data_IF_249200825335
#
_entry.id   IF_249200825335
#
_cell.length_a   1.000
_cell.length_b   1.000
_cell.length_c   1.000
_cell.angle_alpha   90.00
_cell.angle_beta   90.00
_cell.angle_gamma   90.00
#
_symmetry.space_group_name_H-M   'P 1'
#
loop_
_entity.id
_entity.type
_entity.pdbx_description
1 polymer ?
#
# COMPACT_ATOMS: atom_id res chain seq x y z
N UNK A 1 21.50 -38.48 -19.65
CA UNK A 1 21.31 -37.41 -20.70
C UNK A 1 20.05 -36.25 -20.96
N UNK A 2 19.38 -36.38 -20.02
CA UNK A 2 17.65 -35.59 -19.75
C UNK A 2 18.23 -34.95 -18.46
N UNK A 3 18.90 -34.73 -17.89
CA UNK A 3 19.52 -33.62 -16.50
C UNK A 3 20.34 -33.41 -16.95
N UNK A 4 21.51 -32.81 -17.78
CA UNK A 4 22.45 -32.60 -18.20
C UNK A 4 22.03 -30.81 -18.66
N UNK A 5 20.71 -31.08 -19.77
CA UNK A 5 20.47 -30.48 -20.39
C UNK A 5 19.56 -28.93 -19.44
N UNK A 6 18.77 -29.85 -18.39
CA UNK A 6 18.86 -28.63 -17.16
C UNK A 6 18.91 -27.53 -17.10
N UNK A 7 20.37 -28.18 -16.10
CA UNK A 7 21.24 -26.97 -15.74
C UNK A 7 21.69 -25.72 -16.38
N UNK A 8 22.22 -26.30 -17.60
CA UNK A 8 22.79 -25.28 -18.80
C UNK A 8 21.66 -24.23 -19.11
N UNK A 9 20.38 -24.77 -19.70
CA UNK A 9 19.20 -24.12 -20.01
C UNK A 9 18.76 -22.98 -18.80
N UNK A 10 19.20 -23.71 -17.51
CA UNK A 10 18.87 -22.90 -16.40
C UNK A 10 19.35 -21.62 -16.41
N UNK A 11 20.71 -21.95 -15.97
CA UNK A 11 21.51 -20.67 -16.13
C UNK A 11 21.85 -19.71 -17.31
N UNK A 12 21.85 -20.11 -18.45
CA UNK A 12 21.53 -19.36 -19.33
C UNK A 12 20.16 -18.48 -19.79
N UNK A 13 19.27 -19.41 -19.65
CA UNK A 13 18.28 -18.38 -19.25
C UNK A 13 17.93 -17.03 -18.43
N UNK A 14 18.56 -17.64 -17.10
CA UNK A 14 18.83 -16.94 -15.85
C UNK A 14 19.22 -15.43 -16.57
N UNK A 15 20.99 -15.85 -16.99
CA UNK A 15 21.66 -14.53 -17.48
C UNK A 15 20.94 -13.93 -18.33
N UNK A 16 20.58 -14.53 -19.42
CA UNK A 16 19.58 -13.57 -20.84
C UNK A 16 18.66 -12.80 -19.94
N UNK A 17 18.07 -13.71 -19.06
CA UNK A 17 16.61 -12.96 -17.95
C UNK A 17 17.25 -11.83 -17.59
N UNK A 18 17.97 -11.68 -16.79
CA UNK A 18 19.21 -10.91 -16.22
C UNK A 18 19.32 -9.69 -16.65
N UNK A 19 19.53 -9.74 -18.24
CA UNK A 19 19.95 -8.70 -18.65
C UNK A 19 19.17 -8.13 -19.61
N UNK A 20 17.92 -8.95 -20.07
CA UNK A 20 17.01 -8.33 -20.34
C UNK A 20 16.02 -7.82 -19.64
N UNK A 21 16.04 -7.42 -18.35
CA UNK A 21 15.29 -7.44 -17.37
C UNK A 21 15.43 -6.12 -16.93
N UNK A 22 16.59 -5.62 -16.81
CA UNK A 22 17.17 -4.01 -16.81
C UNK A 22 16.75 -3.32 -17.91
N UNK A 23 16.40 -4.14 -19.28
CA UNK A 23 16.00 -2.90 -20.20
C UNK A 23 14.42 -2.65 -20.08
N UNK A 24 13.79 -3.33 -19.24
CA UNK A 24 12.22 -3.08 -19.19
C UNK A 24 11.73 -2.40 -17.87
N UNK A 25 12.48 -3.05 -16.98
CA UNK A 25 11.54 -2.03 -15.63
C UNK A 25 11.85 -0.95 -15.64
N UNK A 26 10.85 0.03 -15.17
CA UNK A 26 10.73 1.46 -14.62
C UNK A 26 11.90 1.76 -13.20
N UNK A 27 12.57 2.91 -13.23
CA UNK A 27 13.66 3.17 -12.47
C UNK A 27 12.83 2.92 -11.18
N UNK A 28 11.70 3.68 -10.98
CA UNK A 28 11.54 3.45 -9.38
C UNK A 28 11.26 2.32 -9.20
N UNK A 29 10.70 1.61 -9.82
CA UNK A 29 10.61 -0.08 -9.37
C UNK A 29 11.46 -1.04 -9.21
N UNK A 30 13.08 -0.55 -9.63
CA UNK A 30 14.36 -0.85 -9.73
C UNK A 30 15.15 -0.38 -8.24
N UNK A 31 14.71 0.16 -7.30
CA UNK A 31 15.75 0.59 -6.29
C UNK A 31 14.34 0.91 -5.33
N UNK A 32 13.26 0.48 -5.58
CA UNK A 32 11.87 0.88 -4.42
C UNK A 32 12.63 0.18 -3.17
N UNK A 33 12.01 1.50 -2.11
CA UNK A 33 12.61 1.68 -0.88
C UNK A 33 11.08 2.08 -0.08
N UNK A 34 10.85 1.60 1.27
CA UNK A 34 10.44 2.74 2.39
C UNK A 34 11.23 3.74 2.51
N UNK A 35 10.89 5.00 2.73
CA UNK A 35 11.39 6.29 3.38
C UNK A 35 10.43 6.33 4.61
N UNK A 36 11.33 6.38 5.43
CA UNK A 36 10.71 6.90 6.53
C UNK A 36 11.22 8.30 7.48
N UNK A 37 12.33 8.72 7.13
CA UNK A 37 12.87 9.84 7.47
C UNK A 37 13.20 10.39 6.02
N UNK A 38 13.23 11.70 6.31
CA UNK A 38 13.10 12.67 5.49
C UNK A 38 13.84 14.32 5.80
N UNK A 39 14.35 14.71 5.02
CA UNK A 39 15.17 16.10 4.79
C UNK A 39 14.12 17.05 5.32
N UNK A 40 15.04 18.13 6.05
CA UNK A 40 14.14 19.50 6.59
C UNK A 40 13.96 20.35 5.06
N UNK A 41 12.83 19.84 4.10
CA UNK A 41 13.11 20.08 2.64
C UNK A 41 11.91 19.97 2.03
N UNK A 42 11.05 21.62 1.69
CA UNK A 42 9.53 21.38 1.10
C UNK A 42 9.64 20.45 0.06
N UNK A 43 7.95 20.37 0.07
CA UNK A 43 7.83 19.26 -1.19
C UNK A 43 6.52 20.84 -1.67
N UNK A 44 7.03 21.41 -2.89
CA UNK A 44 6.43 22.55 -3.70
C UNK A 44 5.10 21.97 -3.91
N UNK A 45 4.10 23.06 -3.83
CA UNK A 45 3.16 22.41 -4.28
C UNK A 45 2.57 22.75 -5.61
N UNK A 46 3.36 23.21 -6.46
CA UNK A 46 3.48 22.67 -8.07
C UNK A 46 3.90 21.44 -8.58
N UNK A 47 5.40 21.11 -8.17
CA UNK A 47 5.01 19.50 -7.92
C UNK A 47 4.51 18.87 -7.38
N UNK A 48 4.19 19.10 -6.64
CA UNK A 48 2.55 17.93 -5.42
C UNK A 48 1.72 17.64 -6.99
N UNK A 49 0.99 19.02 -6.59
CA UNK A 49 -0.11 19.10 -8.17
C UNK A 49 0.33 18.59 -9.52
N UNK A 50 1.52 18.32 -9.85
CA UNK A 50 1.85 17.92 -10.95
C UNK A 50 1.92 16.27 -10.94
N UNK A 51 2.29 15.95 -9.96
CA UNK A 51 2.26 14.57 -9.69
C UNK A 51 0.82 13.98 -9.25
N UNK A 52 -0.11 14.50 -8.97
CA UNK A 52 -1.42 14.38 -8.59
C UNK A 52 -1.98 14.31 -10.04
N UNK A 53 -1.84 14.82 -10.61
CA UNK A 53 -2.75 15.41 -12.04
C UNK A 53 -2.11 14.19 -12.89
N UNK A 54 -0.88 13.85 -12.66
CA UNK A 54 -0.17 12.94 -13.63
C UNK A 54 -0.78 11.27 -13.34
N UNK A 55 -1.06 11.11 -11.68
CA UNK A 55 -1.85 10.56 -11.25
C UNK A 55 -3.12 10.14 -11.38
N UNK A 56 -3.48 11.20 -11.60
CA UNK A 56 -5.20 11.00 -12.19
C UNK A 56 -5.35 9.93 -13.19
N UNK A 57 -4.57 10.14 -14.42
CA UNK A 57 -4.64 9.02 -15.86
C UNK A 57 -4.81 7.54 -15.37
N UNK A 58 -4.48 7.30 -13.71
CA UNK A 58 -4.85 5.99 -13.25
C UNK A 58 -6.65 5.32 -13.88
N UNK A 59 -6.64 4.34 -14.20
CA UNK A 59 -8.03 3.46 -14.60
C UNK A 59 -8.48 3.68 -13.51
N UNK A 60 -10.21 4.06 -13.70
CA UNK A 60 -11.00 3.63 -12.59
C UNK A 60 -12.08 3.46 -13.21
N UNK A 61 -13.01 2.89 -12.24
CA UNK A 61 -14.49 2.28 -12.50
C UNK A 61 -15.23 3.26 -13.25
N UNK A 62 -15.66 2.90 -14.54
CA UNK A 62 -16.42 3.87 -15.40
C UNK A 62 -16.32 5.02 -15.80
N UNK A 63 -14.71 5.46 -15.59
CA UNK A 63 -13.88 6.59 -15.17
C UNK A 63 -14.73 7.76 -14.09
N UNK A 64 -15.73 7.20 -13.22
CA UNK A 64 -16.03 7.84 -12.49
C UNK A 64 -14.96 8.23 -11.51
N UNK A 65 -13.78 8.04 -11.31
CA UNK A 65 -12.43 8.66 -10.22
C UNK A 65 -12.99 8.68 -8.60
N UNK A 66 -13.55 7.61 -8.33
CA UNK A 66 -14.37 7.49 -7.22
C UNK A 66 -13.38 7.58 -5.85
N UNK A 67 -12.67 8.66 -5.69
CA UNK A 67 -11.21 8.72 -4.89
C UNK A 67 -11.72 10.35 -4.47
N UNK A 68 -11.00 10.43 -3.55
CA UNK A 68 -10.44 11.81 -3.01
C UNK A 68 -8.96 11.59 -2.04
N UNK A 69 -8.07 13.08 -2.27
CA UNK A 69 -6.98 12.92 -1.60
C UNK A 69 -7.32 14.28 -0.56
N UNK A 70 -6.86 14.08 0.35
CA UNK A 70 -6.60 15.26 1.86
C UNK A 70 -5.23 15.51 1.87
N UNK A 71 -4.58 16.33 1.11
CA UNK A 71 -3.40 16.96 1.78
C UNK A 71 -2.58 17.35 2.63
N UNK A 72 -2.07 16.82 4.02
CA UNK A 72 -2.23 17.84 5.05
C UNK A 72 -0.60 17.98 5.22
N UNK A 73 0.05 19.09 5.35
CA UNK A 73 0.85 19.66 5.58
C UNK A 73 1.13 20.56 6.93
N UNK A 74 0.30 21.10 7.57
CA UNK A 74 0.22 21.75 8.61
C UNK A 74 0.50 21.00 10.19
N UNK A 75 1.48 21.29 10.63
CA UNK A 75 1.89 20.53 11.82
C UNK A 75 0.92 20.21 12.85
N UNK A 76 0.31 21.18 13.34
CA UNK A 76 -1.11 20.68 14.51
C UNK A 76 -2.59 19.54 13.58
N UNK A 77 -2.36 19.72 12.22
CA UNK A 77 -3.32 18.88 11.75
C UNK A 77 -2.67 17.32 11.57
N UNK A 78 -1.14 17.06 11.23
CA UNK A 78 -0.07 16.25 11.40
C UNK A 78 -0.01 15.16 13.00
N UNK A 79 -0.35 16.19 13.97
CA UNK A 79 0.17 15.66 15.71
C UNK A 79 -1.28 15.49 15.94
N UNK A 80 -2.61 15.62 14.81
CA UNK A 80 -4.24 15.90 15.58
C UNK A 80 -4.17 13.61 14.50
N UNK A 81 -3.49 13.46 13.13
CA UNK A 81 -3.48 12.51 12.92
C UNK A 81 -2.55 11.28 13.29
N UNK A 82 -1.61 11.55 14.20
CA UNK A 82 -1.03 10.71 14.75
C UNK A 82 -0.93 9.59 15.34
N UNK A 83 -1.67 10.01 16.20
CA UNK A 83 -2.71 8.93 17.07
C UNK A 83 -3.41 7.64 16.06
N UNK A 84 -3.76 8.09 15.11
CA UNK A 84 -4.43 7.12 14.15
C UNK A 84 -3.82 6.55 13.39
N UNK A 85 -2.17 6.19 13.58
CA UNK A 85 -0.71 5.61 13.29
C UNK A 85 0.01 5.57 13.94
N UNK A 86 -0.83 4.81 15.42
CA UNK A 86 -0.30 4.79 16.31
C UNK A 86 1.28 5.78 16.70
N UNK A 87 1.08 7.20 16.32
CA UNK A 87 2.59 7.83 16.79
C UNK A 87 3.85 7.67 16.06
N UNK A 88 3.58 7.21 14.71
CA UNK A 88 4.49 6.67 13.99
C UNK A 88 5.31 7.86 13.76
N UNK A 89 6.85 7.85 14.04
CA UNK A 89 7.42 9.40 13.87
C UNK A 89 7.56 10.02 12.46
N UNK A 90 6.97 9.38 11.07
CA UNK A 90 7.50 10.00 9.78
C UNK A 90 5.41 10.43 9.45
N UNK A 91 5.07 10.51 10.39
CA UNK A 91 3.77 10.74 10.26
C UNK A 91 3.87 12.28 10.36
N UNK A 92 4.23 13.04 11.49
CA UNK A 92 4.41 14.26 11.98
C UNK A 92 5.70 14.86 11.40
N UNK A 93 6.68 13.99 10.90
CA UNK A 93 8.47 14.62 10.37
C UNK A 93 8.31 14.91 8.53
N UNK A 94 7.16 14.10 8.20
CA UNK A 94 7.33 14.38 6.74
C UNK A 94 6.80 15.89 6.35
N UNK A 95 7.09 16.14 5.02
CA UNK A 95 6.50 17.19 4.86
C UNK A 95 5.45 17.40 4.21
N UNK A 96 4.93 16.47 4.06
CA UNK A 96 3.24 16.14 3.25
C UNK A 96 2.93 14.83 3.75
N UNK A 97 1.59 15.06 4.26
CA UNK A 97 0.79 13.69 4.29
C UNK A 97 0.03 14.01 3.50
N UNK A 98 -0.60 12.67 2.77
CA UNK A 98 -1.66 12.42 1.75
C UNK A 98 -2.66 11.47 2.29
N UNK A 99 -3.66 11.58 2.72
CA UNK A 99 -5.07 10.65 2.98
C UNK A 99 -5.76 10.43 1.95
N UNK A 100 -5.85 9.25 1.27
CA UNK A 100 -6.35 8.95 -0.41
C UNK A 100 -7.28 7.99 0.28
N UNK A 101 -9.16 8.25 -0.11
CA UNK A 101 -10.20 8.26 0.15
C UNK A 101 -11.07 7.80 -0.78
N UNK A 102 -11.72 6.26 -0.53
CA UNK A 102 -12.44 5.67 -1.25
C UNK A 102 -13.82 6.64 -0.99
N UNK A 103 -14.34 7.22 -2.22
CA UNK A 103 -15.21 8.24 -2.09
C UNK A 103 -16.49 7.94 -3.30
N UNK A 104 -17.20 8.28 -2.54
CA UNK A 104 -18.80 7.92 -3.62
C UNK A 104 -19.62 9.15 -3.45
N UNK A 105 -19.36 9.90 -2.58
CA UNK A 105 -20.16 10.89 -2.33
C UNK A 105 -20.29 11.83 -3.23
N UNK A 106 -19.33 12.43 -4.35
CA UNK A 106 -19.26 13.31 -5.16
C UNK A 106 -19.97 12.59 -6.27
N UNK A 107 -20.00 11.97 -6.52
CA UNK A 107 -20.91 10.87 -7.95
C UNK A 107 -22.58 10.75 -7.11
N UNK A 108 -22.73 10.48 -5.90
CA UNK A 108 -24.23 10.68 -5.43
C UNK A 108 -24.68 11.97 -5.37
N UNK A 109 -23.82 13.09 -4.72
CA UNK A 109 -24.28 14.27 -5.23
C UNK A 109 -24.46 14.56 -6.96
N UNK A 110 -23.66 14.11 -7.40
CA UNK A 110 -24.19 14.28 -9.12
C UNK A 110 -25.22 14.16 -9.34
N UNK A 111 -25.39 12.46 -9.25
CA UNK A 111 -26.75 11.97 -9.70
C UNK A 111 -27.67 12.57 -9.07
N UNK A 112 -27.97 12.69 -7.82
CA UNK A 112 -28.92 13.30 -7.16
C UNK A 112 -29.50 14.64 -7.79
N UNK A 113 -28.56 15.52 -7.90
CA UNK A 113 -28.67 17.28 -8.83
C UNK A 113 -29.38 16.78 -10.39
N UNK A 114 -29.00 16.01 -11.39
CA UNK A 114 -29.45 15.10 -11.97
C UNK A 114 -30.53 14.04 -12.00
N UNK A 115 -31.37 14.62 -11.08
CA UNK A 115 -32.34 13.71 -10.42
C UNK A 115 -32.43 12.10 -11.28
N UNK A 116 -31.31 11.62 -10.79
CA UNK A 116 -31.03 10.13 -11.00
C UNK A 116 -31.18 9.69 -9.34
N UNK A 117 -31.54 8.17 -9.29
CA UNK A 117 -31.64 7.56 -7.95
C UNK A 117 -30.41 6.37 -7.94
N UNK A 118 -29.28 7.09 -7.08
CA UNK A 118 -27.76 6.40 -6.94
C UNK A 118 -28.46 5.20 -5.64
N UNK A 119 -27.25 4.25 -6.24
CA UNK A 119 -27.54 2.75 -5.31
C UNK A 119 -25.94 2.70 -4.73
N UNK A 120 -25.51 3.32 -4.12
CA UNK A 120 -24.04 3.70 -4.25
C UNK A 120 -23.55 3.48 -2.33
N UNK A 121 -24.96 3.10 -1.88
CA UNK A 121 -24.29 2.75 -0.54
C UNK A 121 -24.43 1.18 0.04
N UNK A 122 -23.57 1.05 -0.06
CA UNK A 122 -23.43 -0.59 -0.51
C UNK A 122 -21.89 -1.06 -0.40
N UNK A 123 -21.82 -1.76 -0.09
CA UNK A 123 -20.09 -2.95 -0.12
C UNK A 123 -18.91 -3.08 -1.29
N UNK A 124 -20.50 -3.21 -2.34
CA UNK A 124 -19.61 -3.20 -3.64
C UNK A 124 -19.20 -2.09 -3.93
N UNK A 125 -20.08 -0.76 -3.86
CA UNK A 125 -19.10 0.39 -4.09
C UNK A 125 -18.07 0.75 -3.17
N UNK A 126 -18.42 0.42 -2.39
CA UNK A 126 -16.77 0.44 -1.27
C UNK A 126 -15.66 0.16 -1.84
N UNK A 127 -16.02 -1.26 -1.98
CA UNK A 127 -14.76 -2.33 -3.13
C UNK A 127 -14.57 -1.57 -4.35
N UNK A 128 -15.46 -1.15 -5.54
CA UNK A 128 -15.02 0.05 -6.54
C UNK A 128 -14.45 1.05 -5.91
N UNK A 129 -14.76 2.01 -5.45
CA UNK A 129 -14.19 2.82 -4.75
C UNK A 129 -12.71 3.01 -4.30
N UNK A 130 -12.50 1.93 -3.47
CA UNK A 130 -11.33 1.20 -2.78
C UNK A 130 -10.19 0.91 -3.43
N UNK A 131 -10.74 0.50 -5.29
CA UNK A 131 -9.84 -0.08 -6.13
C UNK A 131 -9.70 1.23 -6.84
N UNK A 132 -10.32 2.23 -7.13
CA UNK A 132 -9.70 3.14 -7.86
C UNK A 132 -8.77 4.09 -6.66
N UNK A 133 -9.25 3.98 -5.75
CA UNK A 133 -7.89 4.52 -4.49
C UNK A 133 -6.54 4.14 -4.18
N UNK A 134 -6.61 3.00 -4.43
CA UNK A 134 -5.80 2.17 -4.60
C UNK A 134 -4.49 2.16 -6.03
N UNK A 135 -5.05 2.09 -7.06
CA UNK A 135 -4.45 2.06 -8.27
C UNK A 135 -4.12 3.55 -8.28
N UNK A 136 -4.81 4.41 -7.97
CA UNK A 136 -4.19 5.61 -7.70
C UNK A 136 -2.83 6.09 -7.10
N UNK A 137 -3.20 5.72 -5.99
CA UNK A 137 -1.89 5.65 -4.49
C UNK A 137 -0.47 4.65 -5.68
N UNK A 138 -0.85 3.80 -5.86
CA UNK A 138 0.40 3.44 -6.63
C UNK A 138 0.84 3.72 -7.97
N UNK A 139 0.32 4.89 -8.58
CA UNK A 139 0.66 5.09 -9.82
C UNK A 139 1.45 6.46 -9.03
N UNK A 140 0.74 7.01 -8.27
CA UNK A 140 1.25 8.36 -7.80
C UNK A 140 2.56 8.17 -6.80
N UNK A 141 2.73 6.62 -6.25
CA UNK A 141 3.98 6.11 -6.19
C UNK A 141 5.11 6.26 -6.71
N UNK A 142 4.72 5.50 -7.72
CA UNK A 142 5.74 5.54 -9.04
C UNK A 142 6.24 7.01 -9.48
N UNK A 143 5.16 7.77 -9.78
CA UNK A 143 5.60 8.88 -10.21
C UNK A 143 6.52 9.85 -9.00
N UNK A 144 5.86 9.70 -7.66
CA UNK A 144 7.27 10.67 -6.51
C UNK A 144 8.27 9.76 -7.02
N UNK A 145 8.56 8.39 -6.77
CA UNK A 145 9.89 8.19 -6.76
C UNK A 145 10.77 8.63 -8.10
N UNK A 146 10.21 8.46 -9.74
CA UNK A 146 10.45 9.38 -10.48
C UNK A 146 11.19 10.29 -10.45
N UNK A 147 10.64 11.38 -9.64
CA UNK A 147 11.12 12.60 -8.81
C UNK A 147 12.31 12.85 -7.87
N UNK A 148 12.45 11.92 -7.30
CA UNK A 148 13.56 11.50 -5.87
C UNK A 148 13.05 11.76 -4.90
N UNK A 149 11.43 11.60 -4.78
CA UNK A 149 10.73 11.43 -3.43
C UNK A 149 10.58 10.25 -3.41
N UNK A 150 10.59 10.18 -1.53
CA UNK A 150 10.25 9.16 -0.47
C UNK A 150 8.83 9.12 -0.30
N UNK A 151 8.29 7.69 -0.11
CA UNK A 151 7.42 8.02 0.65
C UNK A 151 7.45 6.58 1.87
N UNK A 152 6.63 6.64 2.43
CA UNK A 152 6.06 5.22 3.80
C UNK A 152 3.78 5.62 3.44
N UNK A 153 4.00 3.95 2.82
CA UNK A 153 2.64 3.54 2.90
C UNK A 153 2.14 3.28 4.37
N UNK A 154 1.24 3.67 4.83
CA UNK A 154 1.09 3.57 6.68
C UNK A 154 -0.04 2.29 6.46
N UNK A 155 -0.02 1.33 6.77
CA UNK A 155 -0.84 0.07 6.83
C UNK A 155 -2.12 0.45 7.51
N UNK A 156 -1.73 1.41 8.85
CA UNK A 156 -2.14 1.83 9.60
C UNK A 156 -3.59 2.11 9.17
N UNK A 157 -3.73 2.57 7.99
CA UNK A 157 -5.15 3.75 7.53
C UNK A 157 -6.18 2.76 8.14
N UNK A 158 -6.50 1.66 7.80
CA UNK A 158 -7.44 0.71 7.29
C UNK A 158 -7.82 0.22 9.18
N UNK A 159 -6.94 0.27 10.30
CA UNK A 159 -7.09 -0.17 11.48
C UNK A 159 -7.53 0.90 12.09
N UNK A 160 -7.42 1.94 12.20
CA UNK A 160 -8.11 3.50 12.84
C UNK A 160 -8.66 4.60 12.35
N UNK A 161 -10.04 3.95 10.84
CA UNK A 161 -9.88 4.71 9.92
C UNK A 161 -11.17 6.05 10.59
N UNK A 162 -11.90 5.47 12.11
CA UNK A 162 -12.55 6.65 12.24
C UNK A 162 -12.09 7.56 13.25
N UNK A 163 -10.67 7.34 14.04
CA UNK A 163 -9.70 8.84 14.42
C UNK A 163 -9.48 9.41 12.68
N UNK A 164 -9.24 9.08 11.69
CA UNK A 164 -8.91 9.58 10.71
C UNK A 164 -10.22 10.56 10.08
N UNK A 165 -11.44 9.89 10.05
CA UNK A 165 -12.55 10.50 9.73
C UNK A 165 -12.77 11.41 10.56
N UNK A 166 -13.38 11.44 11.58
CA UNK A 166 -13.03 12.77 12.85
C UNK A 166 -12.12 13.87 12.38
N UNK A 167 -10.68 13.81 12.50
CA UNK A 167 -10.05 14.66 12.50
C UNK A 167 -9.92 15.19 10.72
N UNK A 168 -9.79 14.48 9.53
CA UNK A 168 -10.19 15.21 8.52
C UNK A 168 -12.12 16.03 7.75
N UNK A 169 -12.47 15.50 8.96
CA UNK A 169 -13.87 16.11 9.16
C UNK A 169 -14.29 15.05 7.97
N UNK A 170 -14.55 13.81 7.12
CA UNK A 170 -14.71 13.04 6.27
C UNK A 170 -16.38 12.70 6.56
N UNK A 171 -16.61 13.20 4.85
CA UNK A 171 -18.49 13.27 5.48
C UNK A 171 -18.86 11.65 4.85
N UNK A 172 -20.10 10.61 5.22
CA UNK A 172 -20.64 10.06 4.69
C UNK A 172 -20.33 9.88 3.55
N UNK A 173 -20.17 8.26 2.85
CA UNK A 173 -19.75 8.23 1.66
C UNK A 173 -18.18 8.16 1.03
N UNK A 174 -17.70 8.70 2.52
CA UNK A 174 -15.68 9.03 2.27
C UNK A 174 -15.06 7.95 3.25
N UNK A 175 -14.31 6.82 2.96
CA UNK A 175 -13.45 6.14 4.19
C UNK A 175 -12.36 6.34 3.16
N UNK A 176 -11.43 6.55 4.82
CA UNK A 176 -9.70 6.82 4.33
C UNK A 176 -9.42 4.93 3.95
N UNK A 177 -8.06 5.06 2.73
CA UNK A 177 -8.17 3.57 2.96
C UNK A 177 -6.35 3.38 2.52
N UNK A 178 -6.22 4.84 2.31
CA UNK A 178 -4.56 4.32 1.90
C UNK A 178 -3.87 5.92 3.03
N UNK A 179 -2.61 5.90 3.19
CA UNK A 179 -2.34 7.39 3.89
C UNK A 179 -0.74 6.82 3.33
N UNK A 180 -0.12 8.08 3.04
CA UNK A 180 0.99 8.10 2.20
C UNK A 180 1.96 9.17 3.55
N UNK A 181 2.81 9.35 3.67
CA UNK A 181 4.13 10.21 3.98
C UNK A 181 4.74 10.63 3.24
N UNK A 182 5.24 11.50 2.67
CA UNK A 182 5.90 11.62 1.42
C UNK A 182 6.78 12.96 1.49
N UNK A 183 7.88 13.20 1.28
CA UNK A 183 9.45 14.20 1.56
C UNK A 183 10.53 13.52 0.52
N UNK A 184 11.55 14.63 0.57
CA UNK A 184 12.67 14.05 -0.03
C UNK A 184 13.65 12.99 1.21
N UNK A 185 13.61 11.80 0.68
CA UNK A 185 14.74 10.83 1.09
C UNK A 185 15.98 11.72 2.38
N UNK A 186 16.17 11.18 3.12
CA UNK A 186 17.08 11.25 4.52
C UNK A 186 17.74 10.39 4.98
N UNK A 187 17.43 9.33 4.37
CA UNK A 187 17.55 7.50 4.47
C UNK A 187 17.99 6.62 3.47
N UNK A 188 18.93 5.83 3.22
CA UNK A 188 19.35 4.83 2.00
C UNK A 188 19.17 3.42 2.43
N UNK A 189 17.67 2.91 2.72
CA UNK A 189 17.34 1.73 3.08
C UNK A 189 17.92 0.60 2.42
N UNK A 190 17.94 -0.60 3.09
CA UNK A 190 18.23 -2.10 1.89
C UNK A 190 16.61 -2.64 1.51
N UNK A 191 16.78 -2.83 -0.06
CA UNK A 191 15.27 -3.13 -0.55
C UNK A 191 14.79 -4.02 0.34
N UNK A 192 13.81 -4.59 0.25
CA UNK A 192 12.86 -5.44 0.58
C UNK A 192 13.24 -6.47 -0.37
N UNK A 193 12.94 -8.43 0.08
CA UNK A 193 12.85 -8.80 -0.42
C UNK A 193 11.60 -8.89 -1.21
N UNK A 194 11.39 -10.22 -2.12
CA UNK A 194 10.25 -10.88 -2.62
C UNK A 194 10.11 -12.09 -2.70
N UNK A 195 9.01 -12.58 -2.75
CA UNK A 195 8.81 -14.02 -2.94
C UNK A 195 9.02 -14.20 -4.48
N UNK A 196 9.61 -15.87 -4.73
CA UNK A 196 10.08 -15.94 -6.26
C UNK A 196 8.87 -15.66 -7.31
N UNK A 197 8.90 -15.50 -8.58
CA UNK A 197 7.81 -15.04 -9.49
C UNK A 197 6.77 -16.45 -9.21
N UNK A 198 7.16 -17.93 -9.01
CA UNK A 198 6.33 -18.91 -9.52
C UNK A 198 5.20 -19.11 -8.21
N UNK A 199 5.61 -18.91 -7.13
CA UNK A 199 4.38 -17.99 -6.14
C UNK A 199 3.41 -17.70 -6.16
N UNK A 200 3.58 -16.30 -6.92
CA UNK A 200 2.58 -15.75 -6.93
C UNK A 200 1.41 -15.49 -8.68
N UNK A 201 2.44 -16.71 -9.61
CA UNK A 201 1.95 -16.55 -10.77
C UNK A 201 1.32 -17.73 -11.04
N UNK A 202 0.02 -18.22 -11.67
CA UNK A 202 -0.60 -19.49 -12.02
C UNK A 202 -0.73 -19.30 -13.31
N UNK A 203 -0.60 -20.26 -14.09
CA UNK A 203 -1.16 -20.37 -15.71
C UNK A 203 -2.57 -21.09 -15.39
N UNK A 204 -2.97 -19.85 -15.96
CA UNK A 204 -4.61 -20.64 -16.55
C UNK A 204 -5.81 -20.98 -15.32
N UNK A 205 -5.20 -21.78 -14.20
CA UNK A 205 -5.99 -21.86 -12.80
C UNK A 205 -5.36 -21.48 -11.62
N UNK A 206 -5.55 -21.23 -10.35
CA UNK A 206 -5.32 -20.98 -9.08
C UNK A 206 -4.60 -22.73 -8.90
N UNK A 207 -3.30 -23.08 -8.43
CA UNK A 207 -2.73 -24.41 -8.10
C UNK A 207 -2.33 -24.14 -6.28
N UNK A 208 -2.85 -24.81 -5.68
CA UNK A 208 -3.07 -25.17 -4.58
C UNK A 208 -1.11 -25.27 -3.91
N UNK A 209 -0.18 -25.16 -2.92
CA UNK A 209 1.34 -25.76 -2.49
C UNK A 209 1.10 -26.19 -2.00
N UNK A 210 2.11 -27.55 -2.30
CA UNK A 210 2.51 -28.53 -1.66
C UNK A 210 3.23 -28.30 -0.40
N UNK A 211 3.58 -28.66 0.79
CA UNK A 211 4.20 -28.65 1.56
C UNK A 211 5.80 -28.30 1.31
N UNK A 212 6.18 -28.89 0.42
CA UNK A 212 7.89 -28.28 -0.02
C UNK A 212 7.82 -27.07 -0.76
N UNK A 213 6.84 -27.11 -1.28
CA UNK A 213 6.21 -25.49 -2.70
C UNK A 213 6.74 -24.24 -1.18
N UNK A 214 5.95 -24.93 -0.33
CA UNK A 214 5.71 -23.58 0.62
C UNK A 214 7.48 -23.14 1.06
N UNK A 215 7.84 -24.68 1.84
CA UNK A 215 8.88 -24.35 2.48
C UNK A 215 9.98 -23.57 1.20
N UNK A 216 9.61 -23.92 0.14
CA UNK A 216 10.73 -23.55 -0.96
C UNK A 216 10.66 -22.15 -1.42
N UNK A 217 9.16 -21.84 -0.85
CA UNK A 217 8.73 -20.44 -0.93
C UNK A 217 9.53 -19.44 -0.24
N UNK A 218 9.68 -20.04 1.23
CA UNK A 218 9.81 -18.72 1.71
C UNK A 218 11.36 -19.35 2.79
N UNK A 219 11.90 -20.17 2.34
CA UNK A 219 13.04 -20.56 2.70
C UNK A 219 14.32 -19.30 2.43
N UNK A 220 14.30 -18.22 1.54
CA UNK A 220 15.32 -17.77 1.17
C UNK A 220 15.01 -16.01 2.03
N UNK A 221 13.46 -15.86 2.22
CA UNK A 221 13.26 -15.10 3.33
C UNK A 221 13.76 -15.37 5.11
N UNK A 222 13.30 -16.60 5.24
CA UNK A 222 13.77 -17.26 6.80
C UNK A 222 15.08 -17.20 6.68
N UNK A 223 15.93 -17.36 5.55
CA UNK A 223 17.53 -17.40 5.85
C UNK A 223 17.73 -15.75 5.74
N UNK A 224 17.29 -14.46 5.57
CA UNK A 224 17.85 -13.40 5.89
C UNK A 224 18.29 -13.25 7.51
N UNK A 225 19.46 -12.31 7.54
CA UNK A 225 20.29 -12.17 8.66
C UNK A 225 19.02 -11.13 9.69
N UNK A 226 18.76 -10.35 9.14
CA UNK A 226 17.63 -9.59 9.90
C UNK A 226 15.90 -10.52 10.30
N UNK A 227 15.70 -10.93 9.63
CA UNK A 227 14.67 -12.04 10.00
C UNK A 227 15.05 -13.26 11.23
N UNK A 228 16.37 -13.94 11.31
CA UNK A 228 16.68 -14.09 12.03
C UNK A 228 16.75 -13.51 13.53
N UNK A 229 17.72 -12.65 13.48
CA UNK A 229 17.50 -11.34 14.39
C UNK A 229 15.72 -11.38 14.99
N UNK A 230 14.92 -11.11 14.27
CA UNK A 230 13.78 -10.98 14.26
C UNK A 230 12.67 -12.34 15.34
N UNK A 231 13.48 -13.27 15.05
CA UNK A 231 13.14 -15.00 15.49
C UNK A 231 13.50 -14.67 16.94
N UNK A 232 14.59 -14.46 17.25
CA UNK A 232 15.38 -14.61 18.00
C UNK A 232 15.16 -13.36 19.21
N UNK A 233 14.85 -11.55 18.84
CA UNK A 233 14.36 -10.88 19.58
C UNK A 233 12.99 -11.53 20.15
N UNK A 234 12.08 -12.38 19.36
CA UNK A 234 10.75 -12.41 20.22
C UNK A 234 10.83 -13.72 20.82
N UNK A 235 11.63 -14.04 20.86
CA UNK A 235 11.90 -15.65 21.27
C UNK A 235 10.98 -16.64 21.03
N UNK A 236 10.81 -16.45 19.60
CA UNK A 236 10.01 -17.78 18.66
C UNK A 236 10.97 -18.78 18.23
N UNK A 237 10.11 -19.42 17.32
CA UNK A 237 11.11 -20.84 16.44
C UNK A 237 11.22 -20.94 15.23
N UNK A 238 10.39 -20.20 14.74
CA UNK A 238 9.75 -19.19 13.34
C UNK A 238 9.83 -17.67 13.14
N UNK A 239 9.64 -17.45 11.84
CA UNK A 239 9.31 -16.14 11.43
C UNK A 239 7.77 -15.93 11.14
N UNK A 240 7.21 -17.33 10.72
CA UNK A 240 5.93 -17.49 10.69
C UNK A 240 5.31 -17.27 12.02
N UNK A 241 5.84 -17.65 13.56
CA UNK A 241 5.13 -17.39 14.45
C UNK A 241 5.28 -15.97 14.87
N UNK A 242 6.46 -15.55 14.72
CA UNK A 242 6.23 -14.05 14.57
C UNK A 242 5.53 -13.22 14.36
N UNK A 243 4.72 -13.09 12.81
CA UNK A 243 3.70 -12.75 11.97
C UNK A 243 2.74 -12.88 12.90
N UNK A 244 2.34 -13.79 13.24
CA UNK A 244 0.83 -14.74 13.70
C UNK A 244 0.67 -14.74 14.84
N UNK A 245 1.58 -15.11 15.80
CA UNK A 245 1.51 -14.72 17.89
C UNK A 245 2.08 -13.70 18.40
N UNK A 246 2.46 -12.58 17.47
CA UNK A 246 3.19 -11.45 18.32
C UNK A 246 2.67 -9.98 17.15
N UNK A 247 2.94 -9.76 15.85
CA UNK A 247 2.78 -8.53 15.81
C UNK A 247 1.00 -8.87 14.52
N UNK A 248 0.69 -9.85 14.16
CA UNK A 248 -1.01 -9.88 13.60
C UNK A 248 -1.65 -10.77 13.94
N UNK A 249 -1.98 -11.01 15.36
CA UNK A 249 -2.60 -11.90 16.27
C UNK A 249 -3.83 -12.30 15.47
N UNK A 250 -4.14 -13.46 16.13
CA UNK A 250 -6.19 -13.59 15.41
C UNK A 250 -6.87 -12.87 15.94
N UNK A 251 -6.63 -12.51 17.44
CA UNK A 251 -7.76 -12.05 17.81
C UNK A 251 -7.49 -10.21 17.70
N UNK A 252 -6.42 -9.69 17.11
CA UNK A 252 -5.83 -8.62 16.79
C UNK A 252 -6.36 -8.12 15.70
N UNK A 253 -6.39 -9.17 14.73
CA UNK A 253 -6.94 -9.00 13.31
C UNK A 253 -8.53 -9.03 13.63
N UNK A 254 -8.98 -9.91 14.27
CA UNK A 254 -10.61 -10.02 14.61
C UNK A 254 -11.21 -8.81 14.65
N UNK A 255 -10.55 -8.12 15.79
CA UNK A 255 -11.34 -6.73 16.54
C UNK A 255 -10.99 -5.90 15.34
N UNK A 256 -10.05 -5.41 14.64
CA UNK A 256 -9.59 -4.50 13.86
C UNK A 256 -10.93 -4.32 12.59
N UNK A 257 -10.97 -5.75 12.16
CA UNK A 257 -11.94 -6.20 11.16
C UNK A 257 -13.30 -5.51 11.99
N UNK A 258 -13.63 -5.81 12.71
CA UNK A 258 -14.83 -5.79 13.03
C UNK A 258 -14.95 -4.16 13.19
N UNK A 259 -14.07 -3.44 14.15
CA UNK A 259 -13.78 -1.83 13.52
C UNK A 259 -14.25 -1.05 12.87
N UNK A 260 -13.56 -2.28 11.54
CA UNK A 260 -13.79 -1.56 10.40
C UNK A 260 -15.22 -1.67 9.55
N UNK A 261 -15.67 -2.72 10.10
CA UNK A 261 -16.88 -3.33 9.61
C UNK A 261 -18.22 -1.92 10.08
N UNK A 262 -17.78 -1.81 11.22
CA UNK A 262 -18.78 -1.11 12.04
C UNK A 262 -18.77 0.51 11.56
N UNK A 263 -17.60 0.80 10.91
CA UNK A 263 -17.30 2.42 10.35
C UNK A 263 -17.65 2.31 8.97
N UNK A 264 -17.69 1.50 8.20
CA UNK A 264 -18.10 0.57 7.38
C UNK A 264 -19.63 1.30 7.05
N UNK A 265 -20.58 0.32 7.85
CA UNK A 265 -21.66 0.79 8.43
C UNK A 265 -22.18 2.57 8.45
N UNK A 266 -21.34 2.88 9.30
CA UNK A 266 -21.25 3.95 9.58
C UNK A 266 -21.34 5.44 8.60
N UNK A 267 -20.66 4.70 8.22
CA UNK A 267 -20.18 6.19 6.12
C UNK A 267 -21.47 5.48 5.02
N UNK A 268 -22.07 4.79 5.47
CA UNK A 268 -23.07 4.17 4.79
C UNK A 268 -22.42 3.53 3.56
N UNK A 269 -21.81 2.61 3.69
CA UNK A 269 -21.30 1.42 2.33
C UNK A 269 -21.96 0.52 3.31
N UNK A 270 -22.26 -0.01 4.01
CA UNK A 270 -23.38 -1.16 4.36
C UNK A 270 -24.49 -1.13 5.07
#
# INVERSE_FOLDING_TARGET
>A
FYNVYRGLYSRLWLTLCKQNINSIMIKSLQHRTTIRRYKDKDVSEELLNGLLEQAMRTQTMGNLQLYSVVVTRDDKQKQRLAPAHFNQPMTTQAPVVLTICADFRRTTLWAKLRKANPGYDNFLSFMNAATDALLFTQTFCCLAEEEGLGYCYLGTTIYNPQQIIDVLELPPLVLPVATLTLGWPDEEPVMSDRLPLWAIVHDEVYRDYTPVQIDDCYAAKEELAVNKAFVAENKKETLAQVYTDVRYTKAVNEAISEGLLKVLRQQGFM
#
